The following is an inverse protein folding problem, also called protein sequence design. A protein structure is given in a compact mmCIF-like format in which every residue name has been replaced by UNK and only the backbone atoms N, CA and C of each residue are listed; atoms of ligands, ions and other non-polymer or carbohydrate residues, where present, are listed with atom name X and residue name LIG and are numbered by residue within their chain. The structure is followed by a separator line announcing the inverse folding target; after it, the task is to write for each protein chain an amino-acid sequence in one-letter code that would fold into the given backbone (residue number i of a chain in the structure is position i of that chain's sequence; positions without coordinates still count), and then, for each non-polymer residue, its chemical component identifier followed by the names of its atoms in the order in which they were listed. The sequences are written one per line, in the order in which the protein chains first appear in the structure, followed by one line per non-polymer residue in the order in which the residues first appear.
data_IF_577005739657
#
_entry.id   IF_577005739657
#
_cell.length_a   1.000
_cell.length_b   1.000
_cell.length_c   1.000
_cell.angle_alpha   90.00
_cell.angle_beta   90.00
_cell.angle_gamma   90.00
#
_symmetry.space_group_name_H-M   'P 1'
#
loop_
_entity.id
_entity.type
_entity.pdbx_description
1 polymer ?
#
# COMPACT_ATOMS: atom_id res chain seq x y z
N UNK A 1 19.21 -2.44 10.75
CA UNK A 1 19.56 -2.01 9.33
C UNK A 1 19.30 -0.27 9.40
N UNK A 2 18.09 0.35 10.74
CA UNK A 2 17.86 1.48 10.86
C UNK A 2 18.79 1.79 11.99
N UNK A 3 19.33 1.05 12.72
CA UNK A 3 20.24 0.87 13.71
C UNK A 3 21.69 0.15 13.20
N UNK A 4 21.66 0.18 12.25
CA UNK A 4 23.21 -0.62 11.76
C UNK A 4 23.62 -1.96 11.89
N UNK A 5 22.78 -2.70 12.56
CA UNK A 5 22.47 -4.12 13.03
C UNK A 5 22.35 -4.92 11.79
N UNK A 6 21.75 -4.70 10.96
CA UNK A 6 21.54 -5.43 9.74
C UNK A 6 21.76 -4.96 8.62
N UNK A 7 22.62 -5.52 8.00
CA UNK A 7 23.07 -5.32 6.26
C UNK A 7 22.72 -5.61 5.25
N UNK A 8 21.38 -5.78 5.28
CA UNK A 8 20.43 -5.93 4.27
C UNK A 8 19.75 -4.57 4.03
N UNK A 9 19.35 -4.32 2.66
CA UNK A 9 18.32 -3.43 1.94
C UNK A 9 17.15 -3.30 2.48
N UNK A 10 16.14 -2.51 3.16
CA UNK A 10 14.79 -2.16 2.70
C UNK A 10 14.49 -1.44 1.79
N UNK A 11 13.87 -2.29 0.85
CA UNK A 11 13.12 -2.05 -0.25
C UNK A 11 11.61 -1.83 0.01
N UNK A 12 11.49 -0.63 -0.12
CA UNK A 12 9.63 -0.07 0.43
C UNK A 12 9.41 0.09 -1.28
N UNK A 13 8.59 -0.88 -2.13
CA UNK A 13 7.80 -1.14 -2.86
C UNK A 13 6.26 -1.24 -3.19
N UNK A 14 5.61 -0.40 -4.18
CA UNK A 14 4.24 -0.74 -4.04
C UNK A 14 3.65 0.15 -5.00
N UNK A 15 2.44 0.27 -5.38
CA UNK A 15 1.66 1.00 -6.56
C UNK A 15 2.09 2.00 -6.10
N UNK A 16 1.74 3.42 -6.79
CA UNK A 16 1.47 4.14 -6.56
C UNK A 16 0.78 4.95 -5.69
N UNK A 17 -0.37 4.90 -5.34
CA UNK A 17 -1.77 4.76 -4.87
C UNK A 17 -2.78 3.51 -4.83
N UNK A 18 -2.69 3.46 -3.79
CA UNK A 18 -4.27 2.26 -3.79
C UNK A 18 -5.59 2.69 -4.42
N UNK A 19 -6.08 2.27 -4.91
CA UNK A 19 -7.58 2.39 -6.05
C UNK A 19 -8.43 0.59 -5.65
N UNK A 20 -7.98 0.03 -5.82
CA UNK A 20 -8.32 -1.00 -5.86
C UNK A 20 -7.72 -2.15 -4.80
N UNK A 21 -8.58 -3.15 -3.84
CA UNK A 21 -8.22 -3.72 -2.83
C UNK A 21 -7.80 -4.99 -3.76
N UNK A 22 -8.45 -5.78 -4.34
CA UNK A 22 -8.51 -6.96 -4.98
C UNK A 22 -7.20 -7.00 -5.52
N UNK A 23 -6.72 -5.92 -6.35
CA UNK A 23 -5.66 -5.95 -7.21
C UNK A 23 -4.29 -5.50 -6.25
N UNK A 24 -4.42 -4.95 -5.34
CA UNK A 24 -3.57 -4.64 -4.15
C UNK A 24 -2.72 -6.11 -3.75
N UNK A 25 -4.22 -7.11 -3.26
CA UNK A 25 -3.74 -8.41 -2.85
C UNK A 25 -3.51 -9.40 -3.66
N UNK A 26 -3.46 -8.83 -5.07
CA UNK A 26 -2.44 -10.28 -5.83
C UNK A 26 -1.52 -9.10 -6.28
N UNK A 27 -0.93 -8.31 -6.00
CA UNK A 27 0.39 -7.76 -6.01
C UNK A 27 1.05 -7.67 -4.88
N UNK A 28 0.61 -8.06 -3.58
CA UNK A 28 0.99 -8.14 -3.03
C UNK A 28 1.39 -10.28 -2.23
N UNK A 29 0.58 -10.96 -2.89
CA UNK A 29 0.86 -11.78 -3.60
C UNK A 29 2.03 -11.78 -4.15
N UNK A 30 2.47 -12.14 -5.56
CA UNK A 30 3.17 -11.94 -6.32
C UNK A 30 4.58 -11.29 -5.92
N UNK A 31 4.19 -10.15 -5.23
CA UNK A 31 5.56 -9.51 -4.52
C UNK A 31 6.02 -10.27 -3.42
N UNK A 32 5.25 -11.06 -2.52
CA UNK A 32 6.36 -11.75 -1.50
C UNK A 32 6.54 -13.28 -2.08
N UNK A 33 6.05 -13.70 -3.51
CA UNK A 33 7.16 -14.78 -3.76
C UNK A 33 7.90 -14.44 -4.39
N UNK A 34 8.04 -12.75 -4.95
CA UNK A 34 9.47 -12.13 -5.62
C UNK A 34 10.46 -12.18 -4.78
N UNK A 35 9.93 -12.06 -4.01
CA UNK A 35 11.26 -11.56 -2.61
C UNK A 35 11.29 -12.95 -1.82
N UNK A 36 10.98 -13.72 -1.75
CA UNK A 36 11.39 -15.10 -0.74
C UNK A 36 12.79 -14.90 -1.47
N UNK A 37 13.17 -15.27 -2.68
CA UNK A 37 14.99 -15.78 -3.48
C UNK A 37 15.96 -14.61 -2.91
N UNK A 38 15.33 -13.39 -2.10
CA UNK A 38 16.13 -12.00 -2.00
C UNK A 38 16.21 -12.07 -0.15
N UNK A 39 15.44 -12.72 0.76
CA UNK A 39 15.33 -12.56 1.67
C UNK A 39 16.70 -12.36 2.90
N UNK A 40 17.87 -12.70 2.21
CA UNK A 40 19.17 -12.62 2.96
C UNK A 40 19.80 -11.59 2.15
N UNK A 41 19.18 -10.69 1.32
CA UNK A 41 19.87 -9.79 1.00
C UNK A 41 18.70 -8.18 1.02
N UNK A 42 17.89 -8.50 0.74
CA UNK A 42 16.54 -7.45 1.08
C UNK A 42 15.72 -7.38 2.36
N UNK A 43 14.90 -6.77 3.17
CA UNK A 43 13.81 -6.84 3.64
C UNK A 43 12.52 -5.75 2.90
N UNK A 44 11.97 -6.23 2.06
CA UNK A 44 10.85 -6.15 1.27
C UNK A 44 9.83 -5.82 2.43
N UNK A 45 9.45 -4.23 2.31
CA UNK A 45 8.38 -3.60 2.97
C UNK A 45 7.77 -3.58 1.51
N UNK A 46 6.26 -3.74 1.77
CA UNK A 46 4.83 -3.49 0.69
C UNK A 46 4.35 -1.87 1.13
N UNK A 47 4.38 -1.14 0.06
CA UNK A 47 3.89 0.11 0.41
C UNK A 47 2.16 0.51 -0.21
N UNK A 48 1.52 1.05 0.67
CA UNK A 48 0.33 1.05 0.73
C UNK A 48 -0.07 2.58 0.80
N UNK A 49 -0.41 2.96 -0.43
CA UNK A 49 -0.82 4.67 0.17
C UNK A 49 -2.31 5.00 -0.18
N UNK A 50 -3.20 4.99 0.87
CA UNK A 50 -4.31 5.19 0.82
C UNK A 50 -4.85 6.45 0.15
N UNK A 51 -3.70 7.68 0.91
CA UNK A 51 -4.12 8.97 0.87
C UNK A 51 -3.24 9.61 -0.66
N UNK A 52 -3.50 10.68 -0.83
CA UNK A 52 -2.55 11.63 -2.26
C UNK A 52 -2.57 12.81 -1.78
N UNK A 53 -1.52 13.41 -1.04
CA UNK A 53 -1.73 14.99 -0.76
C UNK A 53 -1.81 15.92 -2.28
N UNK A 54 -2.51 16.35 -2.13
CA UNK A 54 -2.80 17.56 -3.55
C UNK A 54 -2.86 18.85 -3.62
N UNK A 55 -2.69 19.65 -4.04
CA UNK A 55 -2.45 21.07 -3.67
C UNK A 55 -3.24 22.05 -4.36
N UNK A 56 -3.96 21.24 -5.65
CA UNK A 56 -5.04 22.31 -6.29
C UNK A 56 -6.61 21.58 -6.20
N UNK A 57 -6.29 20.87 -7.20
CA UNK A 57 -8.09 19.76 -7.21
C UNK A 57 -7.41 18.52 -7.41
N UNK A 58 -8.42 17.29 -7.42
CA UNK A 58 -8.36 15.75 -7.66
C UNK A 58 -8.71 14.63 -6.75
N UNK A 59 -8.62 13.75 -6.90
CA UNK A 59 -8.75 12.62 -5.75
C UNK A 59 -7.81 12.04 -4.92
N UNK A 60 -8.52 12.62 -3.79
CA UNK A 60 -7.56 12.95 -2.94
C UNK A 60 -7.14 11.47 -1.70
N UNK A 61 -7.35 10.37 -2.40
CA UNK A 61 -7.04 9.03 -2.40
C UNK A 61 -8.52 7.44 -1.48
N UNK A 62 -8.23 6.38 -1.69
CA UNK A 62 -9.63 5.74 -1.26
C UNK A 62 -9.53 5.93 -0.03
N UNK A 63 -8.98 6.28 0.99
CA UNK A 63 -9.85 6.76 2.35
C UNK A 63 -10.67 7.81 2.37
N UNK A 64 -10.52 8.91 1.25
CA UNK A 64 -11.31 10.11 1.44
C UNK A 64 -12.41 9.72 0.35
N UNK A 65 -12.15 9.28 -0.46
CA UNK A 65 -13.42 9.02 -1.91
C UNK A 65 -13.50 7.51 -2.38
N UNK A 66 -13.72 6.26 -1.77
CA UNK A 66 -13.48 4.91 -2.31
C UNK A 66 -13.56 4.38 -3.50
N UNK A 67 -15.10 5.27 -4.15
CA UNK A 67 -15.69 5.17 -5.30
C UNK A 67 -15.65 5.89 -6.37
N UNK A 68 -14.77 6.72 -6.12
CA UNK A 68 -13.89 7.82 -7.31
C UNK A 68 -15.34 8.97 -7.93
N UNK A 69 -16.15 8.83 -6.97
CA UNK A 69 -17.33 9.69 -7.58
C UNK A 69 -17.77 10.70 -6.84
N UNK A 70 -16.13 11.60 -6.17
CA UNK A 70 -16.85 12.37 -4.91
C UNK A 70 -18.03 12.63 -4.27
N UNK A 71 -18.61 11.06 -3.88
CA UNK A 71 -18.76 11.05 -3.12
C UNK A 71 -18.46 11.18 -1.29
N UNK A 72 -17.52 11.17 -1.40
CA UNK A 72 -16.49 11.24 -0.16
C UNK A 72 -17.12 10.49 1.18
N UNK A 73 -17.24 9.29 0.71
CA UNK A 73 -17.90 7.92 1.68
C UNK A 73 -16.38 7.68 2.44
N UNK A 74 -16.15 8.24 3.51
CA UNK A 74 -15.02 8.47 4.61
C UNK A 74 -14.79 6.67 5.34
N UNK A 75 -16.17 6.82 6.05
CA UNK A 75 -16.74 5.35 6.84
C UNK A 75 -16.28 4.08 6.02
N UNK A 76 -16.73 4.27 4.85
CA UNK A 76 -16.57 3.11 3.77
C UNK A 76 -15.11 2.92 3.14
N UNK A 77 -14.54 4.08 2.76
CA UNK A 77 -12.52 4.36 2.91
C UNK A 77 -12.28 3.85 3.84
N UNK A 78 -11.94 4.30 4.98
CA UNK A 78 -11.65 3.46 6.21
C UNK A 78 -12.43 2.17 6.46
N UNK A 79 -13.33 1.10 6.41
CA UNK A 79 -13.51 -0.24 6.25
C UNK A 79 -12.22 -0.68 5.42
N UNK A 80 -12.48 -0.65 3.69
CA UNK A 80 -11.62 -0.99 2.82
C UNK A 80 -10.01 -1.11 3.35
N UNK A 81 -9.71 0.44 3.88
CA UNK A 81 -8.37 -0.03 4.03
C UNK A 81 -7.62 -0.85 5.73
N UNK A 82 -8.79 -0.57 6.69
CA UNK A 82 -8.62 -1.81 7.12
C UNK A 82 -8.57 -3.45 7.13
N UNK A 83 -9.49 -3.80 6.04
CA UNK A 83 -9.45 -4.81 5.62
C UNK A 83 -8.48 -5.21 4.43
N UNK A 84 -7.92 -4.70 3.94
CA UNK A 84 -6.64 -4.50 3.07
C UNK A 84 -5.72 -5.01 4.03
N UNK A 85 -5.63 -3.79 5.48
CA UNK A 85 -3.94 -4.63 6.24
C UNK A 85 -4.14 -5.65 7.09
N UNK A 86 -5.63 -5.85 7.78
CA UNK A 86 -5.58 -7.19 8.16
C UNK A 86 -5.95 -8.48 7.60
N UNK A 87 -5.87 -8.43 6.02
CA UNK A 87 -4.91 -9.67 5.39
C UNK A 87 -3.73 -10.05 5.46
N UNK A 88 -2.81 -9.89 5.82
CA UNK A 88 -1.50 -9.98 5.96
C UNK A 88 -0.92 -11.56 5.44
#
# INVERSE_FOLDING_TARGET
MLSGKDHRVLAIVGPCSVHDPDALLDFARQFKAACEPLGDAIVPVLRMYFEKPRTVVGWKGLISDPDLDNSFHINKGLHHCCKCWRQR
#
